data_IF_775041585544
#
_entry.id   IF_775041585544
#
_cell.length_a   1.000
_cell.length_b   1.000
_cell.length_c   1.000
_cell.angle_alpha   90.00
_cell.angle_beta   90.00
_cell.angle_gamma   90.00
#
_symmetry.space_group_name_H-M   'P 1'
#
loop_
_entity.id
_entity.type
_entity.pdbx_description
1 polymer ?
#
# COMPACT_ATOMS: atom_id res chain seq x y z
N UNK A 1 -26.41 4.13 6.01
CA UNK A 1 -26.65 2.75 6.33
C UNK A 1 -26.54 1.73 5.64
N UNK A 2 -25.89 1.06 4.76
CA UNK A 2 -26.76 0.33 3.49
C UNK A 2 -26.37 -1.19 4.23
N UNK A 3 -28.23 -1.85 4.16
CA UNK A 3 -28.49 -2.76 4.80
C UNK A 3 -28.01 -4.22 3.38
N UNK A 4 -27.49 -4.98 4.12
CA UNK A 4 -26.86 -5.73 2.88
C UNK A 4 -27.79 -6.46 2.46
N UNK A 5 -28.04 -6.77 1.77
CA UNK A 5 -29.29 -7.51 0.96
C UNK A 5 -29.81 -8.62 0.97
N UNK A 6 -27.83 -9.18 0.55
CA UNK A 6 -27.94 -10.41 0.06
C UNK A 6 -27.25 -11.07 1.49
N UNK A 7 -27.58 -11.83 2.26
CA UNK A 7 -26.72 -12.77 2.77
C UNK A 7 -27.16 -14.46 2.08
N UNK A 8 -27.90 -14.30 1.11
CA UNK A 8 -28.11 -15.61 0.37
C UNK A 8 -26.86 -16.25 -0.33
N UNK A 9 -26.17 -17.26 0.63
CA UNK A 9 -25.46 -18.26 0.14
C UNK A 9 -24.09 -18.64 1.30
N UNK A 10 -24.13 -17.72 2.20
CA UNK A 10 -22.95 -18.00 3.72
C UNK A 10 -21.52 -17.22 3.25
N UNK A 11 -21.95 -15.99 1.77
CA UNK A 11 -20.64 -15.20 1.89
C UNK A 11 -20.73 -13.87 2.16
N UNK A 12 -19.97 -13.47 3.26
CA UNK A 12 -19.72 -12.09 3.92
C UNK A 12 -19.26 -10.98 2.52
N UNK A 13 -20.67 -10.51 2.47
CA UNK A 13 -20.38 -8.94 1.23
C UNK A 13 -19.08 -7.97 1.68
N UNK A 14 -18.26 -8.05 1.29
CA UNK A 14 -17.39 -6.24 0.87
C UNK A 14 -17.55 -5.39 0.42
N UNK A 15 -17.15 -4.16 0.65
CA UNK A 15 -17.25 -2.81 0.22
C UNK A 15 -15.54 -1.98 0.12
N UNK A 16 -15.14 -1.82 -1.40
CA UNK A 16 -14.20 -1.22 -1.63
C UNK A 16 -14.62 0.79 -1.53
N UNK A 17 -14.01 1.51 -0.21
CA UNK A 17 -14.36 2.68 -0.34
C UNK A 17 -12.78 3.62 0.35
N UNK A 18 -13.39 4.65 -0.16
CA UNK A 18 -12.12 5.44 0.78
C UNK A 18 -12.54 5.46 2.45
N UNK A 19 -11.28 5.50 2.45
CA UNK A 19 -11.27 5.42 3.99
C UNK A 19 -11.87 6.40 4.88
N UNK A 20 -12.52 6.21 5.73
CA UNK A 20 -13.19 7.54 6.59
C UNK A 20 -12.28 8.27 7.23
N UNK A 21 -12.75 9.24 7.33
CA UNK A 21 -12.02 10.60 7.83
C UNK A 21 -11.61 10.16 9.43
N UNK A 22 -10.43 10.48 9.92
CA UNK A 22 -9.98 9.84 11.08
C UNK A 22 -9.86 11.18 11.91
N UNK A 23 -10.63 11.03 13.26
CA UNK A 23 -11.17 12.45 14.28
C UNK A 23 -9.41 13.10 14.21
N UNK A 24 -8.40 12.53 14.30
CA UNK A 24 -7.23 13.10 14.63
C UNK A 24 -5.88 12.78 13.93
N UNK A 25 -6.28 12.40 12.78
CA UNK A 25 -5.40 12.85 11.52
C UNK A 25 -5.54 12.63 10.22
N UNK A 26 -4.90 13.36 9.81
CA UNK A 26 -5.56 13.44 7.87
C UNK A 26 -4.96 12.34 6.96
N UNK A 27 -3.63 12.06 7.74
CA UNK A 27 -3.08 10.40 7.34
C UNK A 27 -3.76 9.24 6.90
N UNK A 28 -5.03 9.16 5.78
CA UNK A 28 -5.27 7.91 5.56
C UNK A 28 -5.14 7.58 4.11
N UNK A 29 -5.33 6.37 4.07
CA UNK A 29 -5.09 5.48 3.16
C UNK A 29 -5.93 6.10 1.74
N UNK A 30 -5.71 5.53 0.94
CA UNK A 30 -6.88 5.53 -0.45
C UNK A 30 -7.81 4.90 -0.40
N UNK A 31 -8.00 3.63 -0.18
CA UNK A 31 -8.82 2.67 -0.04
C UNK A 31 -8.98 1.84 0.70
N UNK A 32 -10.28 1.33 1.42
CA UNK A 32 -10.14 0.63 2.63
C UNK A 32 -11.57 -0.94 2.01
N UNK A 33 -10.92 -1.86 2.63
CA UNK A 33 -12.38 -2.54 2.23
C UNK A 33 -12.62 -3.21 3.26
N UNK A 34 -13.90 -3.31 3.18
CA UNK A 34 -15.14 -3.31 4.36
C UNK A 34 -15.40 -4.72 4.74
N UNK A 35 -15.56 -5.41 5.66
CA UNK A 35 -16.73 -6.83 5.57
C UNK A 35 -18.20 -6.23 6.02
N UNK A 36 -19.14 -5.84 5.54
CA UNK A 36 -20.32 -5.57 5.72
C UNK A 36 -21.40 -6.00 6.87
N UNK A 37 -20.89 -6.04 8.12
CA UNK A 37 -21.63 -6.13 9.20
C UNK A 37 -22.56 -5.68 9.74
N UNK A 38 -23.95 -6.30 9.95
CA UNK A 38 -25.03 -5.61 10.80
C UNK A 38 -24.94 -4.94 11.82
N UNK A 39 -24.92 -3.73 12.34
CA UNK A 39 -25.26 -3.32 13.59
C UNK A 39 -23.51 -3.14 14.56
N UNK A 40 -22.52 -3.01 13.51
CA UNK A 40 -21.34 -3.25 14.24
C UNK A 40 -20.43 -1.73 13.14
N UNK A 41 -19.43 -1.22 13.41
CA UNK A 41 -18.48 -0.44 12.78
C UNK A 41 -18.12 -1.03 11.35
N UNK A 42 -17.84 -0.58 10.38
CA UNK A 42 -16.87 -1.33 9.34
C UNK A 42 -15.49 -0.97 10.37
N UNK A 43 -14.98 -2.04 10.07
CA UNK A 43 -13.25 -2.57 10.45
C UNK A 43 -12.90 -3.09 8.97
N UNK A 44 -11.53 -2.26 8.46
CA UNK A 44 -10.90 -2.38 7.48
C UNK A 44 -10.22 -3.47 7.23
N UNK A 45 -10.60 -4.77 6.37
CA UNK A 45 -9.68 -5.99 6.42
C UNK A 45 -8.30 -5.73 6.03
N UNK A 46 -8.28 -4.92 4.75
CA UNK A 46 -7.16 -4.72 3.97
C UNK A 46 -6.99 -3.16 3.87
N UNK A 47 -6.35 -2.77 3.45
CA UNK A 47 -5.61 -1.41 3.48
C UNK A 47 -5.23 -0.60 2.06
N UNK A 48 -4.92 0.44 1.20
CA UNK A 48 -4.32 0.60 0.03
C UNK A 48 -3.99 1.62 -0.25
N UNK A 49 -2.62 2.23 -0.33
CA UNK A 49 -2.35 3.42 -0.43
C UNK A 49 -2.32 3.56 -1.93
N UNK A 50 -2.39 4.36 -3.01
CA UNK A 50 -2.32 4.35 -4.20
C UNK A 50 -1.43 5.78 -4.54
N UNK A 51 -0.43 5.24 -5.82
CA UNK A 51 0.39 6.83 -6.59
C UNK A 51 0.35 6.64 -7.77
N UNK A 52 1.27 7.85 -8.43
CA UNK A 52 1.03 7.12 -10.01
C UNK A 52 2.41 7.35 -10.25
N UNK A 53 2.86 6.46 -11.14
CA UNK A 53 4.20 6.56 -11.94
C UNK A 53 4.09 7.15 -13.28
N UNK A 54 4.51 8.94 -12.70
CA UNK A 54 4.22 9.57 -14.71
C UNK A 54 5.34 10.85 -14.42
N UNK A 55 5.56 11.18 -15.60
CA UNK A 55 6.88 12.26 -15.78
C UNK A 55 6.74 13.46 -14.84
N UNK A 56 5.16 13.69 -14.44
CA UNK A 56 4.81 14.92 -13.54
C UNK A 56 5.24 14.42 -12.22
N UNK A 57 4.84 13.30 -11.74
CA UNK A 57 4.74 12.92 -10.34
C UNK A 57 6.22 13.07 -9.82
N UNK A 58 5.74 12.87 -8.30
CA UNK A 58 7.67 12.50 -7.34
C UNK A 58 6.85 11.16 -6.98
N UNK A 59 7.68 10.39 -8.18
CA UNK A 59 7.71 9.06 -8.24
C UNK A 59 8.44 8.47 -7.04
N UNK A 60 9.36 9.33 -6.42
CA UNK A 60 9.91 8.30 -5.18
C UNK A 60 9.23 8.66 -4.18
N UNK A 61 7.97 9.02 -3.70
CA UNK A 61 6.71 9.05 -2.97
C UNK A 61 6.00 7.91 -2.97
N UNK A 62 5.88 6.77 -3.86
CA UNK A 62 6.08 5.64 -3.37
C UNK A 62 6.08 4.79 -2.63
N UNK A 63 7.53 5.44 -2.65
CA UNK A 63 8.57 4.60 -1.20
C UNK A 63 8.47 5.98 0.13
N UNK A 64 9.40 7.01 -0.09
CA UNK A 64 9.50 7.74 1.14
C UNK A 64 9.08 8.90 0.81
N UNK A 65 9.30 10.10 1.70
CA UNK A 65 9.39 11.49 1.75
C UNK A 65 8.06 12.14 2.07
N UNK A 66 7.75 13.47 2.51
CA UNK A 66 6.68 13.96 2.94
C UNK A 66 4.80 12.99 2.62
N UNK A 67 5.33 12.32 1.69
CA UNK A 67 3.64 11.61 1.25
C UNK A 67 4.21 10.00 0.76
N UNK A 68 5.47 9.53 1.21
CA UNK A 68 5.66 8.26 0.97
C UNK A 68 4.60 7.22 1.57
N UNK A 69 4.77 6.07 0.39
CA UNK A 69 4.02 5.19 0.69
C UNK A 69 4.00 3.98 1.41
N UNK A 70 5.31 3.25 1.42
CA UNK A 70 5.68 2.58 2.11
C UNK A 70 5.99 2.86 3.30
N UNK A 71 6.92 3.88 3.08
CA UNK A 71 7.43 4.80 4.67
C UNK A 71 6.23 4.78 5.28
N UNK A 72 4.96 5.79 5.12
CA UNK A 72 3.85 5.64 6.20
C UNK A 72 3.34 4.31 6.69
N UNK A 73 3.05 3.33 5.57
CA UNK A 73 3.01 1.78 6.84
C UNK A 73 4.02 1.37 7.74
N UNK A 74 5.58 1.89 7.21
CA UNK A 74 6.42 1.09 7.80
C UNK A 74 6.62 2.02 9.40
N UNK A 75 6.31 3.31 9.21
CA UNK A 75 6.36 4.02 10.44
C UNK A 75 4.72 3.67 11.29
N UNK A 76 3.84 3.08 10.51
CA UNK A 76 2.77 3.08 11.31
C UNK A 76 1.45 4.38 11.09
N UNK A 77 1.91 4.74 10.26
CA UNK A 77 1.10 6.24 10.01
C UNK A 77 0.00 5.61 9.46
N UNK A 78 -0.45 4.69 8.82
CA UNK A 78 -1.26 3.86 7.98
C UNK A 78 -1.53 2.64 8.17
N UNK A 79 -2.16 2.20 8.78
CA UNK A 79 -2.87 1.06 9.18
C UNK A 79 -1.97 0.42 10.44
N UNK A 80 -1.81 0.75 10.79
CA UNK A 80 -1.00 0.28 12.28
C UNK A 80 -1.57 -1.02 12.65
N UNK A 81 -3.31 -0.68 12.32
CA UNK A 81 -3.60 -2.23 13.15
C UNK A 81 -3.79 -3.32 12.37
N UNK A 82 -3.21 -3.20 10.95
CA UNK A 82 -3.57 -4.36 10.23
C UNK A 82 -1.72 -4.87 9.70
N UNK A 83 -1.71 -6.25 9.31
CA UNK A 83 -0.70 -6.92 9.23
C UNK A 83 -0.05 -7.27 7.82
N UNK A 84 -1.31 -7.18 7.00
CA UNK A 84 -1.24 -6.94 5.44
C UNK A 84 -1.66 -5.50 4.95
N UNK A 85 -1.26 -5.28 3.99
CA UNK A 85 -1.81 -3.64 3.23
C UNK A 85 -1.68 -4.19 1.91
N UNK A 86 -1.98 -2.67 0.59
CA UNK A 86 -1.42 -3.00 -0.34
C UNK A 86 -1.19 -1.58 -1.03
N UNK A 87 -0.36 -1.21 -1.84
CA UNK A 87 -0.04 -0.21 -2.94
C UNK A 87 -0.74 -0.83 -4.38
N UNK A 88 -1.40 0.46 -4.60
CA UNK A 88 -1.22 0.38 -6.51
C UNK A 88 -0.42 1.53 -6.69
N UNK A 89 0.18 1.07 -8.32
CA UNK A 89 1.28 2.07 -8.79
C UNK A 89 0.43 2.08 -9.83
N UNK A 90 -0.28 3.29 -10.04
CA UNK A 90 -0.49 3.52 -11.65
C UNK A 90 0.71 3.41 -12.49
N UNK A 91 1.29 2.96 -13.67
CA UNK A 91 2.52 3.45 -14.86
C UNK A 91 1.69 3.98 -15.77
N UNK A 92 1.85 5.14 -15.99
CA UNK A 92 1.58 5.89 -17.27
C UNK A 92 2.84 6.38 -18.29
N UNK A 93 3.92 5.85 -17.67
CA UNK A 93 4.89 6.32 -18.58
C UNK A 93 6.00 5.10 -18.23
N UNK A 94 7.00 4.64 -19.42
CA UNK A 94 7.35 3.31 -18.87
C UNK A 94 6.99 2.05 -18.88
N UNK A 95 7.61 1.34 -18.60
CA UNK A 95 7.05 -0.59 -18.62
C UNK A 95 6.90 -0.70 -16.45
N UNK A 96 6.02 -1.30 -16.39
CA UNK A 96 6.36 -2.12 -14.89
C UNK A 96 7.52 -2.23 -13.90
N UNK A 97 8.56 -3.12 -15.19
CA UNK A 97 9.28 -3.66 -14.86
C UNK A 97 10.39 -2.33 -14.67
N UNK A 98 10.82 -1.27 -15.43
CA UNK A 98 11.36 -0.38 -15.25
C UNK A 98 11.28 0.50 -13.92
N UNK A 99 10.08 0.55 -13.70
CA UNK A 99 9.15 0.94 -11.82
C UNK A 99 9.96 0.04 -10.90
N UNK A 100 9.79 -1.06 -11.12
CA UNK A 100 10.40 -1.88 -10.08
C UNK A 100 11.99 -1.64 -9.59
N UNK A 101 12.38 -1.76 -10.84
CA UNK A 101 14.30 -1.81 -10.98
C UNK A 101 14.54 -0.30 -9.77
N UNK A 102 13.77 1.14 -10.25
CA UNK A 102 14.00 2.02 -9.58
C UNK A 102 13.40 2.35 -7.97
N UNK A 103 12.16 1.76 -7.72
CA UNK A 103 11.86 1.37 -6.27
C UNK A 103 12.64 0.68 -5.56
N UNK A 104 13.16 -0.24 -6.05
CA UNK A 104 14.17 -1.24 -5.22
C UNK A 104 15.59 -0.31 -5.36
N UNK A 105 15.64 0.55 -6.13
CA UNK A 105 17.11 1.19 -6.14
C UNK A 105 17.12 2.51 -5.18
N UNK A 106 15.78 2.83 -5.09
CA UNK A 106 15.65 3.69 -3.78
C UNK A 106 15.26 3.36 -2.79
N UNK A 107 15.07 2.10 -2.45
CA UNK A 107 15.17 1.34 -1.17
C UNK A 107 16.40 0.89 -0.34
N UNK A 108 17.11 0.62 -1.92
CA UNK A 108 18.38 0.59 -1.46
C UNK A 108 19.81 1.17 -0.93
N UNK A 109 19.19 3.17 -1.97
CA UNK A 109 19.71 4.33 -1.73
C UNK A 109 19.26 4.44 0.23
N UNK A 110 18.00 4.39 0.60
CA UNK A 110 17.99 4.22 2.36
C UNK A 110 18.77 3.45 2.90
N UNK A 111 19.07 2.05 2.84
CA UNK A 111 19.63 1.12 2.94
C UNK A 111 20.63 1.25 3.72
N UNK A 112 21.69 2.41 2.95
CA UNK A 112 23.26 2.63 2.77
C UNK A 112 23.24 3.95 3.26
N UNK A 113 21.72 4.93 3.08
CA UNK A 113 22.00 6.60 3.51
C UNK A 113 21.15 7.06 4.12
N UNK A 114 20.27 6.00 5.01
CA UNK A 114 18.93 6.38 5.91
C UNK A 114 19.21 7.59 6.92
N UNK A 115 19.25 8.29 7.41
CA UNK A 115 20.03 9.09 8.50
C UNK A 115 19.00 9.21 9.78
N UNK A 116 17.77 8.92 9.40
CA UNK A 116 16.56 8.82 10.44
C UNK A 116 16.81 7.41 11.23
N UNK A 117 17.05 7.60 12.94
CA UNK A 117 16.87 6.27 13.36
C UNK A 117 15.72 6.02 13.55
N UNK A 118 14.92 6.44 13.61
CA UNK A 118 13.36 5.94 13.94
C UNK A 118 13.15 5.01 12.61
N UNK A 119 13.63 4.94 11.80
CA UNK A 119 13.11 3.72 10.40
C UNK A 119 14.60 3.18 10.20
N UNK A 120 14.25 2.09 9.53
CA UNK A 120 15.09 1.20 9.28
C UNK A 120 15.19 0.11 7.72
N UNK A 121 15.69 0.43 7.01
CA UNK A 121 15.79 0.38 5.24
C UNK A 121 16.77 -1.00 5.28
N UNK A 122 17.29 -1.58 6.01
CA UNK A 122 17.93 -2.50 5.59
C UNK A 122 17.78 -3.50 5.48
N UNK A 123 16.38 -4.23 5.84
CA UNK A 123 16.14 -5.70 5.87
C UNK A 123 15.89 -5.89 3.92
N UNK A 124 16.50 -6.96 3.03
CA UNK A 124 16.66 -7.60 1.77
C UNK A 124 14.89 -7.77 1.87
N UNK A 125 14.31 -7.75 3.10
CA UNK A 125 12.81 -8.32 2.36
C UNK A 125 11.98 -6.98 1.91
N UNK A 126 12.47 -5.93 2.53
CA UNK A 126 11.71 -4.56 2.08
C UNK A 126 11.55 -4.48 0.22
N UNK A 127 12.65 -5.21 -0.71
CA UNK A 127 12.60 -4.96 -1.80
C UNK A 127 11.29 -5.68 -2.56
N UNK A 128 10.80 -4.84 -3.36
CA UNK A 128 9.68 -5.54 -4.54
C UNK A 128 10.07 -6.79 -5.35
N UNK A 129 9.32 -8.13 -4.44
CA UNK A 129 9.78 -8.73 -5.04
C UNK A 129 8.20 -9.38 -5.90
N UNK A 130 8.38 -9.86 -7.60
CA UNK A 130 7.63 -10.25 -8.34
C UNK A 130 6.80 -11.66 -7.96
N UNK A 131 5.87 -11.30 -7.54
CA UNK A 131 4.65 -12.85 -7.03
C UNK A 131 4.37 -13.62 -8.13
N UNK A 132 3.64 -12.74 -9.57
CA UNK A 132 2.80 -13.29 -10.19
C UNK A 132 2.35 -11.90 -11.33
N UNK A 133 2.08 -12.16 -12.66
CA UNK A 133 2.08 -11.19 -13.98
C UNK A 133 0.54 -11.59 -14.52
N UNK A 134 0.04 -10.44 -14.53
CA UNK A 134 -1.42 -10.31 -15.17
C UNK A 134 -1.65 -9.67 -16.60
N UNK A 135 -2.47 -9.26 -17.27
CA UNK A 135 -2.30 -8.74 -18.61
C UNK A 135 -2.39 -7.05 -17.70
N UNK A 136 -1.31 -6.44 -18.04
CA UNK A 136 -1.78 -4.96 -17.78
C UNK A 136 -1.19 -4.77 -16.34
N UNK A 137 -0.86 -5.73 -15.56
CA UNK A 137 -0.86 -5.56 -13.97
C UNK A 137 0.42 -6.65 -13.39
N UNK A 138 0.84 -6.11 -12.93
CA UNK A 138 2.33 -6.95 -12.00
C UNK A 138 2.14 -7.01 -10.66
N UNK A 139 1.77 -8.11 -10.05
CA UNK A 139 1.61 -8.51 -8.57
C UNK A 139 2.94 -8.84 -7.91
N UNK A 140 3.01 -7.80 -6.65
CA UNK A 140 4.80 -8.00 -6.07
C UNK A 140 4.36 -8.08 -4.64
N UNK A 141 5.08 -8.66 -3.61
CA UNK A 141 5.06 -8.29 -2.25
C UNK A 141 6.64 -7.71 -1.89
N UNK A 142 6.30 -6.72 -0.55
CA UNK A 142 7.48 -7.15 0.06
C UNK A 142 7.04 -6.79 1.38
N UNK A 143 8.00 -6.97 2.62
CA UNK A 143 7.61 -6.72 4.19
C UNK A 143 8.96 -5.96 4.68
N UNK A 144 8.13 -5.32 5.44
CA UNK A 144 8.52 -3.82 6.41
C UNK A 144 8.75 -3.92 7.95
N UNK A 145 9.60 -4.22 8.72
CA UNK A 145 9.73 -3.95 10.47
C UNK A 145 9.37 -2.67 10.46
N UNK A 146 7.84 -2.47 11.92
CA UNK A 146 7.65 -1.22 11.98
C UNK A 146 8.32 -1.05 13.12
N UNK A 147 9.37 -0.15 13.61
CA UNK A 147 10.14 -0.26 14.85
C UNK A 147 9.36 0.82 15.87
N UNK A 148 7.67 1.16 15.27
CA UNK A 148 7.13 1.90 16.47
C UNK A 148 6.31 0.60 17.31
N UNK A 149 5.78 -0.57 16.86
CA UNK A 149 5.06 -1.28 17.10
C UNK A 149 6.03 -2.92 16.95
N UNK A 150 7.29 -2.96 17.05
CA UNK A 150 8.15 -4.10 16.87
C UNK A 150 6.93 -5.37 16.41
N UNK A 151 6.78 -4.95 15.19
CA UNK A 151 6.21 -6.08 14.10
C UNK A 151 6.17 -5.79 12.58
N UNK A 152 6.14 -6.42 11.87
CA UNK A 152 5.75 -6.83 10.27
C UNK A 152 4.93 -6.40 9.94
N UNK A 153 4.88 -5.88 9.09
CA UNK A 153 3.97 -5.90 7.80
C UNK A 153 3.88 -5.93 6.71
N UNK A 154 3.30 -6.79 5.91
CA UNK A 154 3.09 -7.41 4.89
C UNK A 154 2.65 -6.33 3.47
N UNK A 155 2.94 -6.03 2.37
CA UNK A 155 2.39 -5.33 1.61
C UNK A 155 2.18 -6.28 0.06
N UNK A 156 1.23 -5.79 0.02
CA UNK A 156 0.99 -6.65 -1.90
C UNK A 156 1.01 -5.10 -2.71
N UNK A 157 2.11 -5.18 -3.68
CA UNK A 157 2.07 -4.42 -4.64
C UNK A 157 1.30 -4.61 -5.87
N UNK A 158 0.36 -3.72 -6.80
CA UNK A 158 -0.13 -3.75 -7.73
C UNK A 158 0.43 -3.15 -8.93
N UNK A 159 1.64 -2.78 -9.83
CA UNK A 159 1.56 -1.95 -10.78
C UNK A 159 1.09 -2.39 -11.72
N UNK A 160 -0.17 -1.23 -12.10
CA UNK A 160 -1.01 -1.56 -12.74
C UNK A 160 -0.67 -0.28 -14.56
N UNK A 161 -0.65 -1.17 -15.53
CA UNK A 161 -0.22 -0.09 -16.51
C UNK A 161 -1.47 0.49 -17.42
N UNK A 162 -1.57 1.49 -17.32
CA UNK A 162 -2.56 2.53 -17.94
C UNK A 162 -2.23 2.59 -19.33
N UNK A 163 -3.31 1.69 -20.03
CA UNK A 163 -2.99 1.89 -21.66
C UNK A 163 -3.22 3.45 -21.90
N UNK A 164 -2.73 4.59 -22.73
CA UNK A 164 -3.13 5.61 -23.36
C UNK A 164 -4.04 6.60 -22.18
N UNK A 165 -3.50 7.05 -21.47
CA UNK A 165 -4.21 7.93 -20.86
C UNK A 165 -4.82 9.28 -21.40
#
# INVERSE_FOLDING_TARGET
FELCKNETGGYFPFRFSKNPTQPKSNKETDIGVFVMTRNQKPLPIIEFEAKRFSESSNNKEYVSGLRGGIERFKRGHHSSHLKACGMFGYVQNRTSSDWIEKVNNWIKELSENNVDPTIDWTDSKEYLIKVDSFPLVEKLNSSHYRKSSEDMISLWHYLIELLNP
#
